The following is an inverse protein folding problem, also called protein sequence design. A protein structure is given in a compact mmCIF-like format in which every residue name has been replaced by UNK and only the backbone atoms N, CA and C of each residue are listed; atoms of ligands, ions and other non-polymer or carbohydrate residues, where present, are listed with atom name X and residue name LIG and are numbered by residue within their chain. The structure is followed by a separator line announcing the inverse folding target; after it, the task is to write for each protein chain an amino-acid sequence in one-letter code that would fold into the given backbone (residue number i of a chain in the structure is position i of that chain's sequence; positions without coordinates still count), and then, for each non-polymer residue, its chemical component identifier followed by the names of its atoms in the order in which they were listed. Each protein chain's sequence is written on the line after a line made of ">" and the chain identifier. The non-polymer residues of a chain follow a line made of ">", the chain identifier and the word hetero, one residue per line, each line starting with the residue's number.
data_IF_579691422217
#
_entry.id   IF_579691422217
#
_cell.length_a   1.000
_cell.length_b   1.000
_cell.length_c   1.000
_cell.angle_alpha   90.00
_cell.angle_beta   90.00
_cell.angle_gamma   90.00
#
_symmetry.space_group_name_H-M   'P 1'
#
loop_
_entity.id
_entity.type
_entity.pdbx_description
1 polymer ?
#
# COMPACT_ATOMS: atom_id res chain seq x y z
N UNK A 1 -14.37 -22.82 -45.91
CA UNK A 1 -15.15 -21.26 -45.83
C UNK A 1 -15.14 -22.52 -44.36
N UNK A 2 -15.05 -22.27 -43.32
CA UNK A 2 -15.11 -23.28 -42.34
C UNK A 2 -15.18 -21.77 -40.84
N UNK A 3 -16.36 -20.86 -40.22
CA UNK A 3 -16.30 -20.08 -39.59
C UNK A 3 -16.55 -21.09 -38.10
N UNK A 4 -14.72 -21.25 -37.39
CA UNK A 4 -14.77 -21.22 -36.04
C UNK A 4 -15.84 -20.27 -35.36
N UNK A 5 -17.10 -20.71 -34.68
CA UNK A 5 -17.47 -20.39 -33.77
C UNK A 5 -16.50 -20.22 -32.39
N UNK A 6 -16.85 -18.69 -32.16
CA UNK A 6 -16.14 -18.83 -30.75
C UNK A 6 -17.15 -19.04 -29.88
N UNK A 7 -16.30 -19.74 -28.76
CA UNK A 7 -16.92 -20.77 -28.10
C UNK A 7 -17.89 -19.81 -26.42
N UNK A 8 -19.05 -19.87 -26.16
CA UNK A 8 -20.01 -19.04 -25.98
C UNK A 8 -19.74 -19.30 -24.35
N UNK A 9 -19.27 -19.83 -23.48
CA UNK A 9 -18.49 -20.35 -22.47
C UNK A 9 -17.34 -19.29 -21.92
N UNK A 10 -16.78 -18.69 -23.11
CA UNK A 10 -15.57 -17.21 -23.00
C UNK A 10 -15.99 -16.07 -22.24
N UNK A 11 -17.69 -15.80 -23.10
CA UNK A 11 -18.45 -14.48 -23.06
C UNK A 11 -19.08 -14.56 -21.62
N UNK A 12 -19.22 -15.34 -21.48
CA UNK A 12 -20.07 -15.61 -19.58
C UNK A 12 -18.75 -15.63 -18.89
N UNK A 13 -17.64 -16.23 -18.43
CA UNK A 13 -16.59 -16.14 -18.02
C UNK A 13 -16.38 -14.98 -17.99
N UNK A 14 -15.87 -13.64 -19.14
CA UNK A 14 -15.70 -12.61 -19.21
C UNK A 14 -16.34 -11.86 -18.44
N UNK A 15 -17.81 -11.97 -18.79
CA UNK A 15 -18.74 -11.02 -17.94
C UNK A 15 -18.97 -11.34 -16.57
N UNK A 16 -18.88 -12.79 -16.22
CA UNK A 16 -18.77 -12.85 -14.79
C UNK A 16 -17.41 -12.14 -13.82
N UNK A 17 -16.44 -12.30 -14.38
CA UNK A 17 -15.09 -11.76 -14.27
C UNK A 17 -15.13 -9.83 -14.16
N UNK A 18 -15.70 -9.29 -15.40
CA UNK A 18 -16.40 -7.97 -15.10
C UNK A 18 -17.12 -7.36 -13.76
N UNK A 19 -18.41 -8.33 -13.52
CA UNK A 19 -19.19 -8.15 -12.79
C UNK A 19 -18.42 -8.36 -11.50
N UNK A 20 -17.70 -9.15 -11.00
CA UNK A 20 -16.34 -9.49 -9.73
C UNK A 20 -15.82 -8.16 -9.83
N UNK A 21 -14.91 -7.76 -10.76
CA UNK A 21 -14.08 -6.43 -10.72
C UNK A 21 -15.13 -5.17 -10.83
N UNK A 22 -15.94 -5.23 -11.25
CA UNK A 22 -17.00 -4.02 -11.06
C UNK A 22 -17.56 -3.80 -9.82
N UNK A 23 -17.74 -4.43 -8.61
CA UNK A 23 -17.96 -4.92 -7.30
C UNK A 23 -16.93 -4.79 -6.50
N UNK A 24 -15.66 -5.23 -6.71
CA UNK A 24 -14.68 -5.14 -6.28
C UNK A 24 -14.17 -3.01 -6.08
N UNK A 25 -14.41 -2.69 -7.39
CA UNK A 25 -14.35 -1.42 -7.86
C UNK A 25 -15.42 -0.34 -7.77
N UNK A 26 -16.53 -0.80 -6.80
CA UNK A 26 -17.57 -0.19 -6.40
C UNK A 26 -17.61 0.91 -5.20
N UNK A 27 -17.52 2.29 -5.73
CA UNK A 27 -16.71 2.97 -5.33
C UNK A 27 -15.70 4.22 -5.73
N UNK A 28 -14.97 3.18 -6.50
CA UNK A 28 -13.99 4.32 -7.25
C UNK A 28 -14.27 4.45 -8.85
N UNK A 29 -15.36 3.60 -9.53
CA UNK A 29 -15.63 3.82 -10.84
C UNK A 29 -16.60 5.07 -10.99
N UNK A 30 -17.46 5.25 -9.91
CA UNK A 30 -18.05 6.85 -9.73
C UNK A 30 -17.31 7.75 -10.76
N UNK A 31 -16.00 7.76 -10.01
CA UNK A 31 -14.84 9.23 -10.38
C UNK A 31 -13.82 9.16 -11.56
N UNK A 32 -13.22 7.63 -11.87
CA UNK A 32 -12.82 7.31 -12.93
C UNK A 32 -13.30 6.84 -13.75
N UNK A 33 -14.29 6.91 -15.09
CA UNK A 33 -14.85 6.33 -16.00
C UNK A 33 -14.11 5.94 -16.84
N UNK A 34 -13.96 4.58 -16.96
CA UNK A 34 -13.01 3.64 -17.90
C UNK A 34 -13.98 3.82 -18.92
N UNK A 35 -13.22 4.69 -19.92
CA UNK A 35 -13.84 5.18 -21.19
C UNK A 35 -13.32 3.93 -22.20
N UNK A 36 -14.71 2.74 -22.42
CA UNK A 36 -13.70 1.47 -23.49
C UNK A 36 -13.64 2.13 -24.92
N UNK A 37 -13.40 3.21 -25.10
CA UNK A 37 -12.86 3.66 -26.23
C UNK A 37 -11.70 4.09 -26.05
N UNK A 38 -10.81 3.41 -26.35
CA UNK A 38 -9.52 3.11 -26.45
C UNK A 38 -8.80 4.50 -27.38
N UNK A 39 -9.67 5.27 -27.87
CA UNK A 39 -9.48 6.52 -28.38
C UNK A 39 -9.72 8.19 -27.50
N UNK A 40 -8.21 7.45 -26.80
CA UNK A 40 -7.91 9.00 -25.75
C UNK A 40 -6.87 9.99 -26.69
N UNK A 41 -7.26 10.72 -27.20
CA UNK A 41 -6.91 11.88 -27.95
C UNK A 41 -5.80 12.37 -27.50
N UNK A 42 -5.59 12.75 -26.02
CA UNK A 42 -4.98 13.06 -25.11
C UNK A 42 -4.77 13.21 -23.87
N UNK A 43 -4.09 12.70 -23.04
CA UNK A 43 -3.64 12.47 -21.72
C UNK A 43 -3.16 13.49 -21.07
N UNK A 44 -3.60 13.82 -19.59
CA UNK A 44 -2.86 15.14 -18.99
C UNK A 44 -2.75 14.27 -17.54
N UNK A 45 -1.57 15.35 -17.20
CA UNK A 45 -0.83 14.89 -15.69
C UNK A 45 -1.13 15.85 -15.17
N UNK A 46 -1.65 16.36 -14.03
CA UNK A 46 -1.56 17.52 -13.65
C UNK A 46 -1.83 19.15 -14.21
N UNK A 47 -2.27 18.56 -15.30
CA UNK A 47 -2.74 20.20 -16.30
C UNK A 47 -1.79 19.66 -17.57
N UNK A 48 -0.87 18.98 -17.51
CA UNK A 48 0.43 19.12 -18.53
C UNK A 48 -0.34 17.72 -19.20
N UNK A 49 0.25 17.82 -20.49
CA UNK A 49 0.29 16.70 -21.51
C UNK A 49 0.97 15.80 -21.42
N UNK A 50 0.63 14.90 -21.48
CA UNK A 50 1.73 13.62 -21.50
C UNK A 50 2.93 13.64 -22.90
N UNK A 51 3.17 14.40 -23.71
CA UNK A 51 3.95 14.63 -24.59
C UNK A 51 4.94 15.47 -23.70
N UNK A 52 4.57 16.42 -23.08
CA UNK A 52 5.38 17.56 -22.68
C UNK A 52 5.87 17.04 -21.09
N UNK A 53 5.50 15.69 -21.07
CA UNK A 53 6.16 15.38 -19.37
C UNK A 53 7.71 15.14 -19.37
N UNK A 54 8.44 15.90 -18.54
CA UNK A 54 9.64 15.83 -17.98
C UNK A 54 10.13 14.15 -17.66
N UNK A 55 11.33 13.76 -17.35
CA UNK A 55 11.57 12.07 -17.02
C UNK A 55 11.16 12.34 -15.46
N UNK A 56 11.14 13.27 -14.61
CA UNK A 56 10.90 13.46 -13.35
C UNK A 56 9.00 13.27 -13.10
N UNK A 57 8.11 14.18 -14.25
CA UNK A 57 7.29 13.68 -13.87
C UNK A 57 6.57 12.02 -14.10
N UNK A 58 7.18 11.49 -15.11
CA UNK A 58 7.33 10.64 -15.22
C UNK A 58 7.60 9.38 -13.69
N UNK A 59 8.58 10.08 -13.44
CA UNK A 59 8.94 8.89 -12.06
C UNK A 59 7.91 9.40 -11.18
N UNK A 60 7.35 10.99 -10.83
CA UNK A 60 5.93 10.98 -10.31
C UNK A 60 4.77 10.03 -10.00
N UNK A 61 4.28 10.01 -11.46
CA UNK A 61 3.56 9.03 -11.84
C UNK A 61 3.59 7.58 -11.93
N UNK A 62 5.16 7.02 -12.06
CA UNK A 62 5.29 5.42 -11.27
C UNK A 62 5.04 5.34 -10.04
N UNK A 63 5.58 6.53 -9.19
CA UNK A 63 5.48 6.68 -7.66
C UNK A 63 4.10 6.21 -7.30
N UNK A 64 3.06 7.02 -8.16
CA UNK A 64 1.61 7.21 -7.47
C UNK A 64 1.02 5.91 -7.99
N UNK A 65 1.09 5.26 -9.04
CA UNK A 65 0.68 4.10 -9.11
C UNK A 65 1.19 2.80 -8.49
N UNK A 66 2.64 3.12 -8.10
CA UNK A 66 2.91 2.03 -7.28
C UNK A 66 2.72 2.21 -5.54
N UNK A 67 2.75 3.42 -5.10
CA UNK A 67 2.19 3.63 -3.86
C UNK A 67 0.36 2.94 -3.57
N UNK A 68 -0.45 3.37 -4.69
CA UNK A 68 -1.79 2.70 -4.89
C UNK A 68 -1.60 1.63 -5.04
N UNK A 69 -0.88 0.59 -5.89
CA UNK A 69 -0.55 -0.21 -6.22
C UNK A 69 -0.24 -1.76 -4.57
N UNK A 70 0.57 -0.42 -3.75
CA UNK A 70 0.67 -1.72 -2.80
C UNK A 70 -0.03 -1.28 -1.70
N UNK A 71 -0.90 -0.33 -1.63
CA UNK A 71 -2.19 -0.62 -0.71
C UNK A 71 -2.78 -1.03 -1.17
N UNK A 72 -3.79 -1.27 -2.19
CA UNK A 72 -4.34 -2.26 -2.75
C UNK A 72 -3.88 -3.68 -2.40
N UNK A 73 -2.62 -3.79 -2.84
CA UNK A 73 -2.31 -5.44 -3.06
C UNK A 73 -1.90 -5.77 -1.34
N UNK A 74 -1.43 -4.66 -0.42
CA UNK A 74 -2.03 -5.56 1.19
C UNK A 74 -2.87 -5.30 1.69
N UNK A 75 -4.03 -4.97 1.50
CA UNK A 75 -5.21 -4.50 1.66
C UNK A 75 -5.71 -6.14 1.19
N UNK A 76 -5.93 -6.51 -0.17
CA UNK A 76 -6.14 -7.76 -0.93
C UNK A 76 -5.63 -9.07 -0.44
N UNK A 77 -4.57 -8.90 0.28
CA UNK A 77 -3.33 -9.97 0.71
C UNK A 77 -4.42 -10.21 2.24
N UNK A 78 -4.22 -8.78 2.80
CA UNK A 78 -5.34 -8.99 4.36
C UNK A 78 -6.50 -9.69 3.79
N UNK A 79 -6.90 -9.35 3.13
CA UNK A 79 -8.46 -10.05 3.41
C UNK A 79 -8.34 -11.30 3.15
N UNK A 80 -7.30 -12.20 2.55
CA UNK A 80 -7.33 -13.47 2.41
C UNK A 80 -6.58 -14.05 2.96
N UNK A 81 -5.45 -13.55 3.96
CA UNK A 81 -4.90 -14.10 4.67
C UNK A 81 -5.47 -14.00 5.99
N UNK A 82 -6.18 -12.81 6.64
CA UNK A 82 -6.83 -13.27 7.86
C UNK A 82 -7.58 -14.28 8.43
N UNK A 83 -7.21 -14.47 9.43
CA UNK A 83 -7.88 -15.65 10.30
C UNK A 83 -9.67 -15.79 10.39
N UNK A 84 -10.20 -16.98 10.35
CA UNK A 84 -12.02 -16.46 10.75
C UNK A 84 -12.50 -16.05 11.91
N UNK A 85 -11.40 -15.76 12.76
CA UNK A 85 -12.20 -15.18 14.43
C UNK A 85 -11.42 -13.56 14.89
N UNK A 86 -10.96 -13.09 13.64
CA UNK A 86 -10.07 -11.64 14.24
C UNK A 86 -11.28 -10.63 13.67
N UNK A 87 -11.09 -9.56 14.67
CA UNK A 87 -11.70 -8.22 14.60
C UNK A 87 -10.90 -7.57 13.65
N UNK A 88 -11.72 -6.41 12.95
CA UNK A 88 -10.99 -5.89 11.47
C UNK A 88 -10.16 -4.84 12.30
N UNK A 89 -9.02 -4.52 12.08
CA UNK A 89 -7.99 -3.61 12.40
C UNK A 89 -7.90 -3.14 11.31
N UNK A 90 -7.55 -1.22 11.69
CA UNK A 90 -7.76 -0.39 11.07
C UNK A 90 -6.58 -0.60 10.35
N UNK A 91 -6.67 -1.19 8.75
CA UNK A 91 -5.48 -1.30 7.97
C UNK A 91 -4.94 -0.27 7.58
N UNK A 92 -5.85 1.40 7.05
CA UNK A 92 -5.27 2.25 6.87
C UNK A 92 -4.61 3.19 7.55
N UNK A 93 -4.22 2.24 8.90
CA UNK A 93 -3.22 2.82 9.66
C UNK A 93 -1.66 2.80 9.22
N UNK A 94 -1.54 1.34 7.93
CA UNK A 94 -0.63 0.94 7.71
C UNK A 94 0.17 2.41 6.74
N UNK A 95 -0.80 3.06 6.04
CA UNK A 95 -0.15 4.18 4.82
C UNK A 95 -0.71 5.77 5.60
N UNK A 96 0.50 6.44 5.18
CA UNK A 96 -0.29 7.69 5.01
C UNK A 96 -1.39 8.29 4.68
N UNK A 97 -2.28 9.09 5.23
CA UNK A 97 -3.27 9.62 4.29
C UNK A 97 -4.65 8.46 3.97
N UNK A 98 -4.03 7.59 4.98
CA UNK A 98 -4.88 5.86 4.30
C UNK A 98 -6.17 6.32 4.58
N UNK A 99 -6.94 6.68 4.63
CA UNK A 99 -8.31 7.52 5.03
C UNK A 99 -8.75 7.63 3.14
N UNK A 100 -7.97 8.42 2.58
CA UNK A 100 -7.90 8.82 1.39
C UNK A 100 -7.38 8.49 0.15
N UNK A 101 -6.86 7.14 0.45
CA UNK A 101 -6.40 5.98 -0.42
C UNK A 101 -7.92 5.59 -0.72
N UNK A 102 -7.69 5.08 -2.41
CA UNK A 102 -6.58 5.11 -3.47
C UNK A 102 -6.71 6.69 -4.15
N UNK A 103 -7.31 7.83 -3.55
CA UNK A 103 -8.06 8.65 -4.47
C UNK A 103 -7.27 10.32 -4.64
N UNK A 104 -6.73 10.13 -3.75
CA UNK A 104 -5.28 11.32 -3.23
C UNK A 104 -3.94 10.81 -2.86
N UNK A 105 -3.23 11.03 -3.53
CA UNK A 105 -1.93 10.78 -3.26
C UNK A 105 -1.16 12.36 -3.13
N UNK A 106 -0.40 12.90 -2.20
CA UNK A 106 0.38 13.92 -2.08
C UNK A 106 1.74 13.19 -2.58
N UNK A 107 2.11 13.71 -3.87
CA UNK A 107 3.38 13.93 -4.12
C UNK A 107 4.24 14.08 -3.60
N UNK A 108 4.39 15.46 -2.73
CA UNK A 108 5.19 16.22 -1.74
C UNK A 108 5.52 15.04 -0.51
N UNK A 109 4.50 14.31 -0.29
CA UNK A 109 4.26 12.99 0.57
C UNK A 109 5.33 11.63 0.44
N UNK A 110 5.69 11.74 -0.75
CA UNK A 110 6.56 10.61 -1.31
C UNK A 110 7.45 10.05 -0.63
N UNK A 111 8.00 10.22 0.48
CA UNK A 111 9.48 10.03 1.14
C UNK A 111 8.90 10.20 2.56
N UNK A 112 7.86 9.88 2.65
CA UNK A 112 7.01 9.96 3.90
C UNK A 112 6.47 8.57 4.08
N UNK A 113 6.16 7.95 5.46
CA UNK A 113 5.34 6.54 5.70
C UNK A 113 6.16 5.45 5.80
N UNK A 114 6.26 4.35 5.05
CA UNK A 114 7.06 3.26 5.13
C UNK A 114 8.14 4.08 4.19
N UNK A 115 8.34 5.17 3.38
CA UNK A 115 9.42 5.51 2.48
C UNK A 115 10.51 6.74 3.27
N UNK A 116 10.23 7.18 4.68
CA UNK A 116 10.35 7.72 5.37
C UNK A 116 11.77 7.49 5.45
N UNK A 117 13.39 8.33 4.98
CA UNK A 117 14.12 8.15 5.47
C UNK A 117 14.72 7.82 6.81
N UNK A 118 13.63 8.30 7.97
CA UNK A 118 13.90 8.29 9.12
C UNK A 118 13.27 7.44 9.80
N UNK A 119 13.84 6.07 10.28
CA UNK A 119 13.39 4.77 10.98
C UNK A 119 12.07 5.64 12.43
N UNK A 120 12.37 6.48 12.81
CA UNK A 120 11.26 6.82 13.95
C UNK A 120 10.17 7.20 13.16
N UNK A 121 10.25 7.84 11.99
CA UNK A 121 9.02 8.17 11.34
C UNK A 121 8.63 7.30 10.79
N UNK A 122 9.10 6.10 9.86
CA UNK A 122 8.62 5.06 9.64
C UNK A 122 7.95 4.23 10.36
N UNK A 123 8.23 4.32 11.83
CA UNK A 123 8.03 3.36 12.62
C UNK A 123 6.56 2.93 13.07
N UNK A 124 5.54 3.79 13.52
CA UNK A 124 4.28 4.46 13.66
C UNK A 124 3.62 3.26 12.29
N UNK A 125 3.91 3.21 10.87
CA UNK A 125 3.27 2.27 9.75
C UNK A 125 4.21 1.02 9.82
N UNK A 126 5.42 0.71 10.02
CA UNK A 126 5.67 -0.86 10.39
C UNK A 126 4.88 -1.87 11.67
N UNK A 127 4.76 -0.92 12.70
CA UNK A 127 4.25 -1.50 13.87
C UNK A 127 2.75 -1.69 13.42
N UNK A 128 1.70 -0.74 12.65
CA UNK A 128 0.72 -0.47 12.15
C UNK A 128 0.18 -1.97 11.38
N UNK A 129 1.26 -1.87 10.86
CA UNK A 129 1.71 -3.47 9.67
C UNK A 129 1.74 -5.08 10.43
N UNK A 130 2.70 -5.14 11.17
CA UNK A 130 2.74 -5.97 12.26
C UNK A 130 1.77 -6.52 12.89
N UNK A 131 1.00 -5.54 13.25
CA UNK A 131 -0.22 -5.66 13.90
C UNK A 131 -1.15 -6.21 13.02
N UNK A 132 -1.31 -6.06 11.96
CA UNK A 132 -2.48 -6.29 10.82
C UNK A 132 -1.84 -7.96 10.41
N UNK A 133 0.01 -8.08 10.34
CA UNK A 133 0.06 -9.59 9.97
C UNK A 133 -0.13 -10.39 11.10
N UNK A 134 -0.18 -9.91 12.33
CA UNK A 134 -0.14 -10.97 13.39
C UNK A 134 -1.83 -11.74 13.32
N UNK A 135 -2.57 -10.83 12.66
CA UNK A 135 -3.57 -11.91 12.58
C UNK A 135 -4.44 -12.35 11.63
N UNK A 136 -2.90 -12.74 10.77
CA UNK A 136 -2.90 -13.98 9.40
C UNK A 136 -3.08 -15.31 10.34
N UNK A 137 -3.91 -16.13 9.32
CA UNK A 137 -3.88 -17.54 9.96
C UNK A 137 -2.52 -18.34 9.79
N UNK A 138 -1.37 -17.89 9.48
CA UNK A 138 -0.43 -18.50 9.18
C UNK A 138 0.47 -18.14 10.12
N UNK A 139 1.30 -19.12 11.18
CA UNK A 139 2.23 -18.72 11.93
C UNK A 139 2.72 -17.29 12.07
N UNK A 140 2.86 -15.98 12.33
CA UNK A 140 3.98 -15.26 11.79
C UNK A 140 5.33 -15.57 12.67
N UNK A 141 6.46 -15.07 12.08
CA UNK A 141 7.65 -15.04 12.67
C UNK A 141 7.92 -14.47 14.38
N UNK A 142 8.54 -15.25 14.88
CA UNK A 142 8.26 -14.82 16.49
C UNK A 142 8.98 -13.16 16.92
N UNK A 143 9.57 -12.86 16.45
CA UNK A 143 9.50 -10.97 16.07
C UNK A 143 8.54 -10.18 16.09
N UNK A 144 7.54 -11.03 15.08
CA UNK A 144 6.11 -9.89 14.89
C UNK A 144 4.85 -10.37 16.06
N UNK A 145 5.08 -11.64 17.39
CA UNK A 145 4.54 -11.75 18.15
C UNK A 145 5.53 -10.85 19.24
N UNK A 146 6.65 -10.00 19.29
CA UNK A 146 7.47 -9.85 20.05
C UNK A 146 6.50 -8.40 20.50
N UNK A 147 6.69 -7.50 22.03
CA UNK A 147 6.33 -7.04 22.34
C UNK A 147 7.65 -6.19 23.22
N UNK A 148 7.55 -5.30 23.05
CA UNK A 148 8.52 -4.49 24.01
C UNK A 148 7.98 -3.10 25.09
N UNK A 149 8.09 -3.23 26.23
CA UNK A 149 7.40 -2.34 27.19
C UNK A 149 8.54 -1.00 27.17
N UNK A 150 9.59 -0.97 27.39
CA UNK A 150 10.92 -0.58 27.19
C UNK A 150 10.96 0.50 25.81
N UNK A 151 10.26 0.29 25.04
CA UNK A 151 10.07 0.41 23.58
C UNK A 151 11.56 -0.02 22.88
N UNK A 152 11.55 0.19 21.32
CA UNK A 152 12.50 -0.08 20.58
C UNK A 152 13.63 0.55 20.18
N UNK A 153 14.77 -0.01 20.09
CA UNK A 153 15.97 1.03 19.45
C UNK A 153 15.96 0.34 18.11
N UNK A 154 16.61 1.22 16.93
CA UNK A 154 16.75 1.87 15.80
C UNK A 154 17.38 0.07 15.23
N UNK A 155 18.41 -0.75 16.19
CA UNK A 155 18.95 -1.59 15.82
C UNK A 155 17.75 -2.83 15.55
N UNK A 156 16.84 -2.77 16.56
CA UNK A 156 15.86 -3.55 16.68
C UNK A 156 14.54 -3.32 16.02
N UNK A 157 14.64 -2.03 15.58
CA UNK A 157 13.43 -1.64 14.46
C UNK A 157 13.46 -2.18 13.51
N UNK A 158 14.94 -2.02 13.00
CA UNK A 158 15.25 -2.45 11.33
C UNK A 158 15.37 -4.12 11.32
N UNK A 159 15.15 -5.05 12.28
CA UNK A 159 15.24 -6.10 12.44
C UNK A 159 13.67 -6.49 11.97
N UNK A 160 13.09 -5.75 12.81
CA UNK A 160 11.21 -5.87 12.68
C UNK A 160 10.76 -5.21 11.31
N UNK A 161 11.24 -4.07 11.16
CA UNK A 161 11.15 -4.27 9.58
C UNK A 161 11.63 -4.90 8.59
N UNK A 162 13.03 -5.28 8.61
CA UNK A 162 12.86 -5.99 7.47
C UNK A 162 12.07 -7.34 7.64
N UNK A 163 11.81 -8.25 9.06
CA UNK A 163 10.97 -9.31 9.42
C UNK A 163 9.69 -8.83 8.58
N UNK A 164 8.69 -7.74 8.89
CA UNK A 164 7.90 -7.03 8.49
C UNK A 164 7.64 -7.10 6.91
N UNK A 165 8.69 -7.03 6.29
CA UNK A 165 9.17 -6.84 4.75
C UNK A 165 8.73 -8.27 4.17
N UNK A 166 9.80 -9.17 4.60
CA UNK A 166 9.92 -10.31 4.37
C UNK A 166 8.95 -11.45 4.18
N UNK A 167 8.02 -11.16 5.45
CA UNK A 167 7.05 -11.77 5.82
C UNK A 167 5.71 -11.60 4.29
N UNK A 168 5.97 -9.85 4.34
CA UNK A 168 4.65 -9.67 3.30
C UNK A 168 5.01 -10.25 1.54
N UNK A 169 6.69 -10.63 1.42
CA UNK A 169 6.63 -10.49 0.60
C UNK A 169 6.44 -12.29 0.22
N UNK A 170 6.79 -13.29 1.40
CA UNK A 170 6.67 -14.06 1.51
C UNK A 170 4.52 -15.20 1.10
N UNK A 171 4.15 -14.42 2.21
CA UNK A 171 2.75 -14.20 2.24
C UNK A 171 2.19 -14.27 1.01
N UNK A 172 2.20 -12.78 0.51
CA UNK A 172 1.93 -12.37 -1.19
C UNK A 172 2.33 -13.29 -1.60
N UNK A 173 3.63 -13.61 -2.37
CA UNK A 173 4.24 -14.64 -3.12
C UNK A 173 3.11 -16.38 -2.71
N UNK A 174 2.97 -16.49 -1.59
CA UNK A 174 1.88 -17.95 -1.65
C UNK A 174 1.04 -17.60 -2.24
N UNK A 175 0.10 -16.44 -2.03
CA UNK A 175 -1.57 -16.62 -2.37
C UNK A 175 -1.83 -15.62 -3.68
N UNK A 176 -0.79 -15.19 -4.57
CA UNK A 176 -1.00 -13.80 -5.66
C UNK A 176 0.27 -15.21 -6.48
N UNK A 177 1.22 -15.80 -6.05
CA UNK A 177 2.06 -16.13 -7.05
C UNK A 177 3.12 -15.33 -8.04
N UNK A 178 3.05 -14.08 -7.50
CA UNK A 178 3.73 -12.86 -8.01
C UNK A 178 4.66 -12.12 -6.80
N UNK A 179 5.76 -11.48 -7.16
CA UNK A 179 6.32 -10.29 -6.57
C UNK A 179 5.61 -8.91 -6.21
N UNK A 180 5.27 -8.57 -4.93
CA UNK A 180 4.54 -7.63 -4.51
C UNK A 180 5.03 -6.30 -5.18
N UNK A 181 4.79 -5.09 -5.73
CA UNK A 181 5.00 -3.74 -5.00
C UNK A 181 5.23 -3.42 -3.72
N UNK A 182 6.66 -2.60 -3.38
CA UNK A 182 6.96 -2.33 -2.67
C UNK A 182 7.14 -0.92 -2.41
N UNK A 183 6.53 0.05 -1.51
CA UNK A 183 7.12 1.62 -1.18
C UNK A 183 8.54 1.71 -1.95
N UNK A 184 8.24 2.80 -2.41
CA UNK A 184 9.48 3.47 -3.17
C UNK A 184 9.35 5.01 -2.29
N UNK A 185 10.66 5.28 -2.75
CA UNK A 185 11.31 6.64 -2.58
C UNK A 185 11.45 7.56 -3.73
N UNK A 186 10.67 8.86 -3.84
CA UNK A 186 11.32 9.91 -4.95
C UNK A 186 12.57 9.94 -5.06
N UNK A 187 13.66 9.86 -5.69
CA UNK A 187 15.11 10.23 -5.55
C UNK A 187 14.95 12.23 -5.93
N UNK A 188 14.07 12.72 -6.80
CA UNK A 188 14.11 14.23 -7.07
C UNK A 188 13.17 14.53 -6.05
N UNK A 189 13.62 16.22 -5.76
CA UNK A 189 12.64 16.85 -4.89
C UNK A 189 11.59 17.78 -5.92
N UNK A 190 10.56 16.84 -5.35
CA UNK A 190 8.93 17.40 -5.46
C UNK A 190 8.57 18.71 -5.89
N UNK A 191 7.85 19.15 -6.61
CA UNK A 191 7.45 20.63 -6.52
C UNK A 191 6.21 21.22 -5.55
N UNK A 192 5.83 20.13 -4.52
CA UNK A 192 4.90 19.77 -3.95
C UNK A 192 5.68 20.17 -2.60
N UNK A 193 5.11 20.75 -1.67
CA UNK A 193 5.72 20.69 0.12
C UNK A 193 4.12 20.28 0.68
N UNK A 194 4.82 19.06 1.32
CA UNK A 194 3.54 18.32 1.37
C UNK A 194 3.97 18.98 3.42
N UNK A 195 3.22 18.93 4.34
CA UNK A 195 3.28 18.57 5.36
C UNK A 195 2.70 17.31 6.49
N UNK A 196 4.11 16.95 6.69
CA UNK A 196 3.61 15.46 7.72
C UNK A 196 2.53 15.29 8.16
N UNK A 197 1.72 14.14 8.48
CA UNK A 197 1.04 14.02 9.37
C UNK A 197 1.81 13.60 10.70
N UNK A 198 1.19 14.26 11.77
CA UNK A 198 1.87 14.49 13.01
C UNK A 198 1.03 13.22 13.94
N UNK A 199 1.95 12.09 14.24
CA UNK A 199 1.52 10.80 14.80
C UNK A 199 1.95 11.83 16.96
N UNK A 200 0.48 11.48 17.21
CA UNK A 200 0.47 11.99 18.68
C UNK A 200 0.99 11.50 19.84
N UNK A 201 2.26 10.60 19.33
CA UNK A 201 3.44 9.61 20.27
C UNK A 201 4.94 10.10 20.10
N UNK A 202 5.21 10.85 19.88
CA UNK A 202 6.62 11.09 19.27
C UNK A 202 7.66 11.54 20.00
N UNK A 203 6.59 12.00 21.24
CA UNK A 203 7.72 12.04 22.84
C UNK A 203 7.96 11.17 23.68
N UNK A 204 8.82 10.30 23.27
CA UNK A 204 10.05 9.98 24.24
C UNK A 204 10.81 11.19 24.59
N UNK A 205 11.13 11.98 25.92
CA UNK A 205 12.57 12.53 26.59
C UNK A 205 13.84 12.06 26.22
N UNK A 206 14.27 10.94 25.54
CA UNK A 206 14.97 10.31 25.38
C UNK A 206 15.33 9.95 24.01
N UNK A 207 16.33 10.42 23.30
CA UNK A 207 16.91 10.63 22.13
C UNK A 207 17.37 8.83 21.83
N UNK A 208 16.45 8.44 20.73
CA UNK A 208 16.22 7.60 20.02
C UNK A 208 16.20 5.56 20.28
N UNK A 209 14.74 5.99 21.33
CA UNK A 209 13.50 5.15 21.26
C UNK A 209 12.29 5.00 20.94
N UNK A 210 11.55 4.25 20.29
CA UNK A 210 10.64 3.99 19.73
C UNK A 210 9.14 3.53 20.65
N UNK A 211 8.37 3.88 20.96
CA UNK A 211 7.54 3.25 22.44
C UNK A 211 6.10 3.51 21.25
N UNK A 212 5.70 2.00 20.61
CA UNK A 212 4.52 1.98 20.27
C UNK A 212 3.16 2.22 21.36
N UNK A 213 2.69 2.83 21.66
CA UNK A 213 1.50 2.70 22.84
C UNK A 213 0.52 1.97 22.53
N UNK A 214 0.08 1.74 21.45
CA UNK A 214 -0.95 0.49 21.30
C UNK A 214 -0.74 -0.69 21.73
N UNK A 215 1.09 -1.31 21.59
CA UNK A 215 1.25 -2.27 22.08
C UNK A 215 1.29 -2.61 23.38
N UNK A 216 0.97 -1.58 23.87
CA UNK A 216 0.81 -1.72 26.05
C UNK A 216 -0.84 -1.53 26.43
N UNK A 217 -1.34 -1.62 25.14
CA UNK A 217 -2.73 -1.89 25.35
C UNK A 217 -3.37 -3.43 25.05
#
# INVERSE_FOLDING_TARGET
>A
MGFLHGDPASGMAAEKRWTEVHKMMDGFMEELPLCTDNVATSAFWRGKNYEALRQEECQEILWELAEVNFCCEFKALHQCAIGPNVRNLPIMHCFPDGDHLPRQLDIGAANYGLADPLWLRRAPYIFAMKKVMQTWEDMPPSLLSKVRTAGWTEKEFLLVEKTVANYYCNTFWQYFGCAPVLPRQLMHQTSEDCVPETWPQMTTSCSGVYVDVEELS
#
